data_IF_859295084978
#
_entry.id   IF_859295084978
#
_cell.length_a   1.000
_cell.length_b   1.000
_cell.length_c   1.000
_cell.angle_alpha   90.00
_cell.angle_beta   90.00
_cell.angle_gamma   90.00
#
_symmetry.space_group_name_H-M   'P 1'
#
loop_
_entity.id
_entity.type
_entity.pdbx_description
1 polymer ?
#
# COMPACT_ATOMS: atom_id res chain seq x y z
N UNK A 1 -13.97 -2.08 -46.98
CA UNK A 1 -15.20 -1.77 -46.24
C UNK A 1 -14.30 -1.25 -44.57
N UNK A 2 -14.01 -0.35 -44.55
CA UNK A 2 -13.14 0.31 -42.92
C UNK A 2 -14.31 -0.03 -42.10
N UNK A 3 -14.27 -0.63 -41.11
CA UNK A 3 -14.76 -0.79 -39.93
C UNK A 3 -14.85 0.54 -39.50
N UNK A 4 -15.90 1.41 -39.46
CA UNK A 4 -16.16 2.60 -38.12
C UNK A 4 -15.37 2.50 -36.93
N UNK A 5 -14.23 3.04 -36.53
CA UNK A 5 -14.45 2.85 -35.16
C UNK A 5 -15.55 3.77 -34.21
N UNK A 6 -15.68 2.82 -33.23
CA UNK A 6 -16.70 3.11 -32.61
C UNK A 6 -16.16 4.37 -31.81
N UNK A 7 -16.84 5.90 -31.82
CA UNK A 7 -16.47 6.82 -30.91
C UNK A 7 -16.49 6.28 -29.64
N UNK A 8 -15.77 6.10 -28.34
CA UNK A 8 -15.90 5.42 -26.99
C UNK A 8 -16.96 6.85 -26.29
N UNK A 9 -18.34 6.73 -25.70
CA UNK A 9 -18.87 7.71 -24.45
C UNK A 9 -18.59 7.45 -23.40
N UNK A 10 -18.63 8.85 -23.05
CA UNK A 10 -18.50 8.91 -21.71
C UNK A 10 -19.52 8.59 -20.90
N UNK A 11 -19.32 8.44 -19.65
CA UNK A 11 -20.43 7.75 -19.03
C UNK A 11 -20.13 9.11 -17.69
N UNK A 12 -21.67 9.69 -17.86
CA UNK A 12 -21.18 11.10 -16.64
C UNK A 12 -23.20 11.48 -16.30
N UNK A 13 -22.84 11.85 -15.07
CA UNK A 13 -24.19 12.27 -14.31
C UNK A 13 -23.90 13.84 -14.42
N UNK A 14 -25.50 14.57 -14.17
CA UNK A 14 -25.38 15.72 -13.40
C UNK A 14 -24.70 16.36 -12.39
N UNK A 15 -24.65 17.25 -12.13
CA UNK A 15 -24.33 17.89 -10.79
C UNK A 15 -25.47 17.71 -9.68
N UNK A 16 -26.52 18.01 -10.10
CA UNK A 16 -27.73 17.52 -9.34
C UNK A 16 -27.88 16.34 -8.89
N UNK A 17 -28.14 15.48 -9.99
CA UNK A 17 -28.14 14.13 -10.00
C UNK A 17 -26.82 13.64 -8.69
N UNK A 18 -25.63 13.92 -9.02
CA UNK A 18 -25.03 13.45 -7.65
C UNK A 18 -24.85 13.83 -6.18
N UNK A 19 -25.47 15.17 -6.24
CA UNK A 19 -25.72 15.75 -4.79
C UNK A 19 -26.87 15.34 -4.47
N UNK A 20 -27.94 14.31 -5.05
CA UNK A 20 -28.90 13.94 -4.66
C UNK A 20 -28.73 12.76 -4.20
N UNK A 21 -27.33 11.87 -4.79
CA UNK A 21 -26.78 10.36 -4.12
C UNK A 21 -25.97 10.17 -2.76
N UNK A 22 -26.56 9.17 -2.21
CA UNK A 22 -25.86 8.86 -0.73
C UNK A 22 -24.92 7.93 -1.41
N UNK A 23 -23.79 9.12 -1.10
CA UNK A 23 -22.24 8.09 -1.93
C UNK A 23 -21.76 7.86 -0.02
N UNK A 24 -21.19 6.65 0.29
CA UNK A 24 -20.78 6.49 1.36
C UNK A 24 -19.35 6.80 1.68
N UNK A 25 -19.27 7.27 3.37
CA UNK A 25 -17.83 8.04 3.30
C UNK A 25 -17.09 6.81 3.04
N UNK A 26 -15.80 7.75 2.78
CA UNK A 26 -14.03 7.35 1.99
C UNK A 26 -14.14 6.23 3.81
N UNK A 27 -13.59 4.92 3.21
CA UNK A 27 -13.33 4.03 4.41
C UNK A 27 -11.86 4.57 4.58
N UNK A 28 -11.85 4.23 6.12
CA UNK A 28 -10.11 4.23 6.41
C UNK A 28 -9.83 2.81 6.52
N UNK A 29 -8.82 1.75 6.48
CA UNK A 29 -7.87 0.57 7.26
C UNK A 29 -7.59 1.26 8.41
N UNK A 30 -7.30 2.18 9.06
CA UNK A 30 -6.68 2.88 10.27
C UNK A 30 -6.96 4.33 9.94
N UNK A 31 -7.87 4.91 11.28
CA UNK A 31 -8.46 5.71 11.13
C UNK A 31 -7.37 7.05 10.86
N UNK A 32 -8.10 8.19 10.14
CA UNK A 32 -6.75 9.52 10.12
C UNK A 32 -5.65 9.02 9.36
N UNK A 33 -4.89 7.76 9.49
CA UNK A 33 -3.61 7.44 8.57
C UNK A 33 -3.96 6.74 7.41
N UNK A 34 -4.77 5.69 7.09
CA UNK A 34 -4.27 4.79 5.70
C UNK A 34 -6.01 5.07 5.30
N UNK A 35 -6.18 5.51 4.29
CA UNK A 35 -7.34 5.18 3.48
C UNK A 35 -7.61 3.84 2.47
N UNK A 36 -8.78 3.63 1.84
CA UNK A 36 -9.18 3.03 0.90
C UNK A 36 -8.06 3.54 -0.28
N UNK A 37 -7.62 2.36 -1.07
CA UNK A 37 -6.69 3.15 -2.31
C UNK A 37 -5.24 2.70 -1.52
N UNK A 38 -4.24 3.57 -2.46
CA UNK A 38 -2.63 3.39 -1.87
C UNK A 38 -2.34 4.02 -1.35
N UNK A 39 -1.51 3.84 -0.19
CA UNK A 39 -0.47 4.68 0.61
C UNK A 39 0.50 4.40 0.47
N UNK A 40 1.64 5.30 0.18
CA UNK A 40 2.97 5.04 0.53
C UNK A 40 3.79 5.27 1.89
N UNK A 41 4.55 4.23 2.30
CA UNK A 41 5.03 4.45 3.74
C UNK A 41 6.82 4.98 3.11
N UNK A 42 6.72 6.33 3.16
CA UNK A 42 8.27 6.30 3.49
C UNK A 42 8.98 6.85 4.54
N UNK A 43 10.60 6.80 4.42
CA UNK A 43 11.73 6.85 5.81
C UNK A 43 12.79 6.36 5.16
N UNK A 44 13.86 6.73 6.31
CA UNK A 44 15.14 6.45 5.87
C UNK A 44 15.56 4.80 6.08
N UNK A 45 16.10 4.33 5.92
CA UNK A 45 16.75 2.57 6.13
C UNK A 45 16.97 2.43 7.72
N UNK A 46 16.43 1.30 8.41
CA UNK A 46 16.31 1.52 9.32
C UNK A 46 15.57 2.41 10.42
N UNK A 47 15.08 2.98 10.25
CA UNK A 47 13.68 4.20 11.02
C UNK A 47 13.04 3.58 11.67
N UNK A 48 12.85 2.13 11.52
CA UNK A 48 11.38 1.28 11.78
C UNK A 48 10.63 1.04 11.11
N UNK A 49 10.28 1.18 9.53
CA UNK A 49 8.96 1.39 8.86
C UNK A 49 8.54 -0.47 8.81
N UNK A 50 9.43 -1.31 8.58
CA UNK A 50 9.10 -3.00 9.08
C UNK A 50 8.15 -2.85 10.30
N UNK A 51 8.97 -2.46 11.14
CA UNK A 51 7.92 -3.20 12.77
C UNK A 51 6.84 -1.71 12.57
N UNK A 52 6.80 -1.00 12.24
CA UNK A 52 5.38 -0.06 12.18
C UNK A 52 4.50 -0.90 11.30
N UNK A 53 4.98 -1.31 9.91
CA UNK A 53 3.97 -2.40 9.01
C UNK A 53 3.63 -3.78 9.95
N UNK A 54 4.56 -4.43 10.06
CA UNK A 54 4.53 -5.40 10.91
C UNK A 54 3.21 -5.25 12.00
N UNK A 55 3.38 -3.93 12.71
CA UNK A 55 2.32 -3.96 14.08
C UNK A 55 0.69 -3.46 13.45
N UNK A 56 0.69 -3.02 11.93
CA UNK A 56 -0.29 -2.43 11.31
C UNK A 56 -0.72 -3.47 10.82
N UNK A 57 0.19 -4.99 10.54
CA UNK A 57 -0.55 -5.87 9.74
C UNK A 57 -1.66 -6.22 11.22
N UNK A 58 -0.86 -6.88 12.42
CA UNK A 58 -1.13 -7.84 13.54
C UNK A 58 -2.58 -6.75 14.06
N UNK A 59 -1.92 -5.44 13.97
CA UNK A 59 -3.57 -4.78 14.23
C UNK A 59 -5.04 -4.84 13.44
N UNK A 60 -4.91 -4.33 12.59
CA UNK A 60 -5.57 -5.07 11.53
C UNK A 60 -6.20 -6.27 11.62
N UNK A 61 -5.49 -7.16 11.82
CA UNK A 61 -5.84 -8.40 11.49
C UNK A 61 -6.58 -8.88 12.60
N UNK A 62 -6.44 -8.65 13.72
CA UNK A 62 -6.98 -8.51 14.89
C UNK A 62 -8.04 -7.46 15.34
N UNK A 63 -8.30 -6.16 14.71
CA UNK A 63 -9.01 -5.39 15.10
C UNK A 63 -8.95 -5.02 16.40
N UNK A 64 -7.52 -4.08 16.50
CA UNK A 64 -6.64 -3.91 17.78
C UNK A 64 -6.59 -2.12 17.84
N UNK A 65 -5.78 -1.84 18.70
CA UNK A 65 -6.01 -0.70 18.55
C UNK A 65 -4.42 0.01 17.73
N UNK A 66 -4.33 1.00 16.81
CA UNK A 66 -3.02 1.45 16.24
C UNK A 66 -3.06 2.89 16.46
N UNK A 67 -1.77 3.53 16.60
CA UNK A 67 -1.57 4.83 17.20
C UNK A 67 -2.68 5.64 16.95
N UNK A 68 -3.55 4.96 18.71
CA UNK A 68 -4.49 5.37 19.53
C UNK A 68 -5.87 5.53 18.86
N UNK A 69 -6.42 4.78 17.47
CA UNK A 69 -7.28 4.57 16.72
C UNK A 69 -7.74 3.21 16.62
N UNK A 70 -8.75 2.63 17.25
CA UNK A 70 -9.36 1.26 16.62
C UNK A 70 -9.95 1.02 15.72
N UNK A 71 -8.87 0.11 14.92
CA UNK A 71 -8.83 -0.32 13.74
C UNK A 71 -10.17 -1.68 13.41
N UNK A 72 -10.61 -1.79 12.60
CA UNK A 72 -12.11 -2.73 12.35
C UNK A 72 -10.54 -4.16 11.81
N UNK A 73 -11.34 -5.22 12.35
CA UNK A 73 -11.14 -6.58 11.69
C UNK A 73 -11.16 -6.80 10.66
N UNK A 74 -9.95 -7.49 9.70
CA UNK A 74 -9.94 -7.87 8.44
C UNK A 74 -8.98 -8.89 7.85
N UNK A 75 -8.90 -9.61 6.89
CA UNK A 75 -7.78 -10.56 6.40
C UNK A 75 -6.73 -9.20 5.57
N UNK A 76 -5.41 -9.55 5.95
CA UNK A 76 -4.15 -8.76 5.84
C UNK A 76 -3.04 -9.65 5.03
N UNK A 77 -2.73 -9.08 3.80
CA UNK A 77 -1.65 -9.64 3.36
C UNK A 77 -0.36 -8.95 3.59
N UNK A 78 1.02 -9.50 4.11
CA UNK A 78 1.88 -8.95 3.92
C UNK A 78 2.94 -9.68 3.45
N UNK A 79 3.63 -8.78 2.42
CA UNK A 79 4.25 -9.24 1.57
C UNK A 79 5.51 -8.73 1.79
N UNK A 80 6.66 -9.70 2.97
CA UNK A 80 7.24 -8.79 3.70
C UNK A 80 9.12 -9.55 2.91
N UNK A 81 9.53 -9.40 1.81
CA UNK A 81 9.87 -9.30 0.51
C UNK A 81 11.60 -8.84 0.72
N UNK A 82 11.80 -8.28 2.06
CA UNK A 82 13.32 -8.78 2.15
C UNK A 82 13.71 -9.34 3.36
N UNK A 83 12.94 -9.85 4.17
CA UNK A 83 13.19 -10.73 5.34
C UNK A 83 13.08 -12.07 5.54
N UNK A 84 13.21 -13.06 6.07
CA UNK A 84 13.40 -14.18 6.11
C UNK A 84 12.46 -14.82 7.44
N UNK A 85 11.91 -16.27 7.40
CA UNK A 85 10.73 -16.84 8.02
C UNK A 85 11.56 -16.76 9.68
N UNK A 86 13.01 -17.09 9.68
CA UNK A 86 13.48 -16.93 10.96
C UNK A 86 13.55 -15.08 11.65
N UNK A 87 13.78 -13.75 10.79
CA UNK A 87 13.66 -12.75 11.19
C UNK A 87 12.13 -12.44 11.32
N UNK A 88 11.17 -12.35 10.65
CA UNK A 88 9.44 -12.43 11.25
C UNK A 88 9.29 -13.30 12.16
N UNK A 89 9.56 -14.51 12.23
CA UNK A 89 9.18 -15.36 13.27
C UNK A 89 9.48 -14.83 15.30
N UNK A 90 10.76 -14.33 14.96
CA UNK A 90 11.93 -13.31 16.28
C UNK A 90 10.63 -12.24 16.11
N UNK A 91 10.70 -11.17 15.08
CA UNK A 91 9.86 -10.13 15.36
C UNK A 91 8.63 -10.42 15.98
N UNK A 92 7.55 -10.99 15.18
CA UNK A 92 6.48 -11.65 15.55
C UNK A 92 6.44 -11.50 16.95
N UNK A 93 7.21 -13.30 17.79
CA UNK A 93 7.51 -13.33 19.22
C UNK A 93 7.31 -11.95 20.04
N UNK A 94 8.08 -11.13 19.41
CA UNK A 94 8.76 -10.16 20.19
C UNK A 94 7.67 -9.03 20.31
N UNK A 95 6.76 -8.94 19.30
CA UNK A 95 5.35 -7.87 18.94
C UNK A 95 4.27 -8.63 19.94
N UNK A 96 3.80 -9.94 19.73
CA UNK A 96 2.94 -10.33 20.29
C UNK A 96 2.70 -10.88 21.82
N UNK A 97 4.46 -10.74 22.38
CA UNK A 97 4.64 -11.45 23.14
C UNK A 97 3.61 -12.96 23.95
N UNK A 98 2.74 -12.94 24.80
CA UNK A 98 1.66 -13.96 24.92
C UNK A 98 0.72 -13.75 24.03
N UNK A 99 0.41 -12.82 22.91
CA UNK A 99 -0.66 -13.36 22.18
C UNK A 99 -0.52 -14.22 21.21
N UNK A 100 -1.67 -14.53 20.82
CA UNK A 100 -2.06 -15.89 19.72
C UNK A 100 -2.75 -14.78 18.40
N UNK A 101 -1.52 -15.04 17.01
CA UNK A 101 -1.82 -14.14 16.17
C UNK A 101 -2.83 -14.48 15.65
N UNK A 102 -3.70 -13.91 15.22
CA UNK A 102 -4.89 -13.93 14.38
C UNK A 102 -4.98 -14.70 12.95
N UNK A 103 -5.62 -15.63 12.62
CA UNK A 103 -5.92 -16.37 11.51
C UNK A 103 -5.78 -15.68 10.15
N UNK A 104 -6.21 -14.64 9.90
CA UNK A 104 -6.40 -13.13 9.47
C UNK A 104 -5.44 -13.21 8.13
N UNK A 105 -3.94 -12.85 9.34
CA UNK A 105 -2.97 -12.36 9.07
C UNK A 105 -2.04 -13.21 7.99
N UNK A 106 -1.88 -13.02 6.87
CA UNK A 106 -1.06 -14.28 6.35
C UNK A 106 0.73 -13.06 5.42
N UNK A 107 1.17 -13.99 5.75
CA UNK A 107 2.59 -13.78 5.35
C UNK A 107 3.07 -14.04 4.56
N UNK A 108 3.81 -13.51 3.18
CA UNK A 108 4.97 -13.95 2.19
C UNK A 108 6.01 -13.06 1.88
N UNK A 109 7.31 -13.75 2.31
CA UNK A 109 8.39 -13.41 1.90
C UNK A 109 8.93 -13.42 0.18
N UNK A 110 8.28 -13.98 -0.61
CA UNK A 110 8.62 -13.69 -2.09
C UNK A 110 7.57 -13.55 -2.51
N UNK A 111 7.03 -12.87 -4.12
CA UNK A 111 6.58 -12.14 -4.88
C UNK A 111 6.98 -11.73 -5.99
N UNK A 112 6.08 -12.73 -7.08
CA UNK A 112 7.01 -11.86 -8.87
C UNK A 112 5.98 -10.46 -9.04
N UNK A 113 7.09 -10.10 -9.98
CA UNK A 113 7.04 -8.19 -9.98
C UNK A 113 5.32 -8.22 -10.42
N UNK A 114 5.09 -7.19 -10.49
CA UNK A 114 3.42 -6.76 -10.48
C UNK A 114 3.00 -6.90 -12.02
N UNK A 115 4.15 -7.08 -13.05
CA UNK A 115 4.15 -7.48 -14.40
C UNK A 115 4.05 -8.68 -14.30
N UNK A 116 4.80 -9.60 -13.88
CA UNK A 116 4.80 -10.74 -14.36
C UNK A 116 3.94 -11.91 -12.92
N UNK A 117 2.75 -11.46 -13.28
CA UNK A 117 2.16 -12.43 -12.07
C UNK A 117 1.55 -12.14 -10.55
N UNK A 118 2.76 -10.78 -10.45
CA UNK A 118 2.51 -10.58 -8.55
C UNK A 118 0.81 -10.18 -8.45
N UNK A 119 0.37 -9.43 -9.10
CA UNK A 119 -0.99 -8.71 -9.44
C UNK A 119 -2.13 -9.90 -9.47
N UNK A 120 -1.97 -10.84 -10.07
CA UNK A 120 -2.26 -11.78 -10.27
C UNK A 120 -3.06 -12.91 -9.10
N UNK A 121 -1.05 -12.95 -8.51
CA UNK A 121 -0.98 -13.25 -7.25
C UNK A 121 -2.07 -12.63 -5.72
N UNK A 122 -1.81 -11.71 -5.80
CA UNK A 122 -2.57 -10.78 -5.08
C UNK A 122 -4.30 -10.66 -5.10
N UNK A 123 -4.75 -10.90 -6.37
CA UNK A 123 -5.92 -10.82 -6.57
C UNK A 123 -6.24 -12.41 -5.97
N UNK A 124 -5.34 -13.54 -6.56
CA UNK A 124 -6.16 -14.44 -6.08
C UNK A 124 -6.27 -14.45 -4.89
N UNK A 125 -4.99 -14.44 -3.69
CA UNK A 125 -5.30 -14.50 -2.20
C UNK A 125 -6.54 -13.46 -1.80
N UNK A 126 -6.92 -12.05 -2.38
CA UNK A 126 -8.30 -11.56 -1.57
C UNK A 126 -9.02 -12.19 -1.91
N UNK A 127 -9.45 -13.32 -3.29
CA UNK A 127 -9.97 -14.04 -3.62
C UNK A 127 -10.44 -14.73 -3.07
N UNK A 128 -9.48 -15.63 -2.24
CA UNK A 128 -9.56 -16.52 -1.36
C UNK A 128 -9.62 -16.69 0.05
N UNK A 129 -9.84 -14.94 0.86
CA UNK A 129 -9.88 -14.68 1.98
C UNK A 129 -11.47 -13.93 2.02
N UNK A 130 -12.27 -14.19 3.32
CA UNK A 130 -13.16 -13.57 3.90
C UNK A 130 -13.70 -12.12 3.45
N UNK A 131 -12.89 -11.41 3.97
CA UNK A 131 -12.92 -9.99 4.18
C UNK A 131 -11.28 -9.36 3.50
N UNK A 132 -10.79 -9.31 2.34
CA UNK A 132 -9.64 -8.49 2.09
C UNK A 132 -9.52 -7.33 2.44
N UNK A 133 -8.81 -6.98 3.48
CA UNK A 133 -8.87 -5.21 4.01
C UNK A 133 -7.71 -4.51 3.43
N UNK A 134 -6.55 -5.85 3.85
CA UNK A 134 -4.78 -4.36 3.41
C UNK A 134 -4.29 -5.55 3.19
N UNK A 135 -3.11 -5.10 2.06
CA UNK A 135 -2.09 -5.50 1.70
C UNK A 135 -1.26 -4.80 2.09
N UNK A 136 0.51 -5.07 2.20
CA UNK A 136 1.23 -4.40 3.09
C UNK A 136 2.09 -5.34 1.57
N UNK A 137 3.12 -4.34 1.18
CA UNK A 137 4.23 -4.34 0.03
C UNK A 137 5.70 -3.76 0.79
N UNK A 138 6.36 -4.78 2.03
CA UNK A 138 7.50 -4.48 2.23
C UNK A 138 9.06 -5.43 1.63
N UNK A 139 9.28 -4.74 0.87
CA UNK A 139 9.28 -2.97 0.02
C UNK A 139 9.07 -3.12 -0.93
N UNK A 140 8.52 -1.73 -1.55
CA UNK A 140 7.73 -1.67 -2.97
C UNK A 140 8.95 -2.35 -4.32
N UNK A 141 10.39 -1.97 -3.86
CA UNK A 141 11.16 -2.04 -4.72
C UNK A 141 11.56 -3.43 -5.22
N UNK A 142 10.98 -4.31 -4.67
CA UNK A 142 10.76 -5.70 -5.01
C UNK A 142 10.30 -6.33 -6.26
N UNK A 143 8.88 -5.83 -5.59
CA UNK A 143 8.16 -6.08 -7.10
C UNK A 143 7.71 -4.81 -8.39
N UNK A 144 8.47 -4.16 -8.12
CA UNK A 144 8.28 -3.00 -8.96
C UNK A 144 8.71 -3.55 -10.43
N UNK A 145 7.82 -3.13 -11.86
CA UNK A 145 8.41 -3.65 -13.14
C UNK A 145 9.92 -3.34 -13.07
N UNK A 146 10.65 -3.89 -13.60
CA UNK A 146 12.30 -3.14 -14.37
C UNK A 146 11.55 -2.07 -14.97
N UNK A 147 12.55 -0.81 -15.25
CA UNK A 147 12.56 -0.10 -16.01
C UNK A 147 12.73 -0.26 -17.45
N UNK A 148 11.49 -0.05 -18.78
CA UNK A 148 12.37 0.51 -19.99
C UNK A 148 12.96 1.09 -20.09
N UNK A 149 13.94 1.09 -21.11
CA UNK A 149 15.30 1.84 -21.29
C UNK A 149 14.66 2.74 -21.80
N UNK A 150 15.08 4.68 -21.67
CA UNK A 150 14.68 5.84 -22.20
C UNK A 150 13.51 6.39 -21.60
N UNK A 151 12.86 5.48 -20.66
CA UNK A 151 11.55 6.55 -20.09
C UNK A 151 12.08 7.77 -18.97
N UNK A 152 11.88 8.72 -19.10
CA UNK A 152 12.11 9.30 -17.24
C UNK A 152 11.62 8.45 -15.97
N UNK A 153 12.64 8.53 -15.24
CA UNK A 153 12.50 8.50 -14.11
C UNK A 153 11.08 8.92 -12.96
N UNK A 154 10.72 9.62 -13.27
CA UNK A 154 9.55 10.22 -12.70
C UNK A 154 7.90 9.30 -13.43
N UNK A 155 8.38 9.22 -14.59
CA UNK A 155 7.07 8.56 -15.62
C UNK A 155 7.07 6.77 -14.85
N UNK A 156 8.34 6.77 -14.75
CA UNK A 156 8.32 5.22 -14.27
C UNK A 156 8.02 4.74 -13.11
N UNK A 157 8.35 5.82 -12.25
CA UNK A 157 8.22 6.07 -10.66
C UNK A 157 6.38 5.53 -10.66
N UNK A 158 6.01 6.80 -11.38
CA UNK A 158 4.05 7.02 -11.57
C UNK A 158 3.84 5.52 -12.11
N UNK A 159 4.04 5.27 -13.52
CA UNK A 159 3.38 4.43 -13.96
C UNK A 159 3.77 2.81 -13.15
N UNK A 160 5.12 2.67 -12.52
CA UNK A 160 4.93 1.50 -11.35
C UNK A 160 4.20 1.09 -9.99
N UNK A 161 3.60 2.14 -9.71
CA UNK A 161 2.41 2.21 -9.00
C UNK A 161 1.04 2.06 -8.98
N UNK A 162 0.61 2.20 -10.38
CA UNK A 162 -0.50 2.39 -10.98
C UNK A 162 -1.06 0.68 -10.80
N UNK A 163 -0.50 -0.42 -10.69
CA UNK A 163 -1.18 -1.90 -10.63
C UNK A 163 -1.79 -1.89 -8.88
N UNK A 164 -0.93 -1.69 -8.64
CA UNK A 164 -1.33 -1.34 -6.61
C UNK A 164 -2.55 -0.50 -6.58
N UNK A 165 -2.76 0.71 -7.44
CA UNK A 165 -3.32 1.61 -7.09
C UNK A 165 -4.81 1.44 -7.67
N UNK A 166 -5.03 1.11 -8.96
CA UNK A 166 -5.84 0.11 -9.76
C UNK A 166 -6.29 -1.09 -8.96
N UNK A 167 -5.63 -2.16 -8.53
CA UNK A 167 -5.62 -3.00 -7.51
C UNK A 167 -6.55 -2.73 -6.24
N UNK A 168 -6.17 -1.71 -5.39
CA UNK A 168 -6.71 -1.03 -4.65
C UNK A 168 -7.96 -0.52 -5.04
N UNK A 169 -8.25 0.77 -5.96
CA UNK A 169 -9.58 1.26 -6.43
C UNK A 169 -10.83 -0.02 -6.37
N UNK A 170 -10.05 -1.07 -7.55
CA UNK A 170 -11.16 -1.71 -7.65
C UNK A 170 -11.66 -3.01 -7.07
N UNK A 171 -11.11 -3.02 -5.78
CA UNK A 171 -11.09 -3.81 -4.48
C UNK A 171 -11.53 -3.26 -3.07
N UNK A 172 -11.68 -1.41 -3.43
CA UNK A 172 -11.82 -1.31 -2.09
C UNK A 172 -11.26 -1.83 -0.86
N UNK A 173 -9.87 -1.94 -1.10
CA UNK A 173 -8.88 -1.78 0.25
C UNK A 173 -7.98 -0.82 0.38
N UNK A 174 -7.25 -1.04 1.72
CA UNK A 174 -6.38 -0.58 1.63
C UNK A 174 -4.71 -0.95 0.81
N UNK A 175 -4.08 -0.42 0.26
CA UNK A 175 -2.70 -0.90 0.05
C UNK A 175 -1.93 0.21 0.72
N UNK A 176 -0.86 -0.57 1.48
CA UNK A 176 0.80 0.03 1.77
C UNK A 176 1.76 -0.15 1.13
N UNK A 177 2.59 0.87 -0.05
CA UNK A 177 3.72 0.27 -0.43
C UNK A 177 4.65 0.95 0.01
N UNK A 178 5.57 0.31 1.20
CA UNK A 178 7.17 0.47 1.54
C UNK A 178 7.85 1.17 0.73
N UNK A 179 8.74 2.22 0.80
CA UNK A 179 9.60 3.04 -0.12
C UNK A 179 10.34 3.30 0.92
N UNK A 180 12.05 3.20 0.19
CA UNK A 180 12.93 4.39 1.03
C UNK A 180 13.24 5.41 0.57
N UNK A 181 13.59 6.39 1.44
CA UNK A 181 13.46 7.88 0.74
C UNK A 181 15.30 7.67 0.75
N UNK A 182 15.57 8.96 -0.18
CA UNK A 182 17.36 8.47 -0.48
C UNK A 182 17.75 9.97 0.82
N UNK A 183 18.89 10.20 0.63
CA UNK A 183 19.75 10.77 1.43
C UNK A 183 20.11 12.33 0.66
N UNK A 184 19.14 13.30 0.88
CA UNK A 184 19.46 14.87 -0.09
C UNK A 184 19.48 15.61 1.41
N UNK A 185 20.75 16.23 1.72
CA UNK A 185 20.81 16.88 3.21
C UNK A 185 20.19 18.15 2.72
N UNK A 186 19.42 18.36 3.79
CA UNK A 186 18.11 19.26 4.25
C UNK A 186 17.04 19.27 2.79
N UNK A 187 16.50 18.22 2.93
CA UNK A 187 15.06 18.66 2.67
C UNK A 187 14.57 19.13 3.70
N UNK A 188 13.70 20.46 3.71
CA UNK A 188 12.89 21.18 5.02
C UNK A 188 11.78 20.38 5.07
N UNK A 189 11.21 19.74 3.97
CA UNK A 189 9.92 18.45 4.34
C UNK A 189 10.27 17.44 3.81
N UNK A 190 10.43 16.67 4.88
CA UNK A 190 10.61 15.27 4.58
C UNK A 190 9.11 14.79 3.42
N UNK A 191 8.54 15.15 3.46
CA UNK A 191 7.46 14.91 2.25
C UNK A 191 7.60 15.56 0.38
N UNK A 192 9.13 16.43 0.70
CA UNK A 192 9.76 16.67 -0.61
C UNK A 192 10.50 15.35 -0.72
N UNK A 193 10.90 14.95 -0.10
CA UNK A 193 11.83 14.08 -0.65
C UNK A 193 11.02 12.55 -0.77
N UNK A 194 10.11 12.50 -0.72
CA UNK A 194 9.07 11.85 -1.67
C UNK A 194 8.47 12.42 -3.25
N UNK A 195 7.77 13.53 -2.76
CA UNK A 195 7.16 14.45 -3.55
C UNK A 195 8.03 14.96 -4.53
N UNK A 196 8.84 15.22 -4.35
CA UNK A 196 9.92 16.22 -5.12
C UNK A 196 10.65 15.39 -6.16
N UNK A 197 10.72 14.26 -5.78
CA UNK A 197 11.80 13.16 -6.33
C UNK A 197 11.03 12.07 -7.19
N UNK A 198 9.90 11.73 -6.95
CA UNK A 198 9.66 10.44 -7.31
C UNK A 198 8.40 10.62 -7.85
N UNK A 199 7.68 10.07 -8.75
CA UNK A 199 6.48 9.86 -9.18
C UNK A 199 5.34 9.20 -9.01
N UNK A 200 5.53 8.50 -7.78
CA UNK A 200 5.61 7.83 -6.96
C UNK A 200 4.19 8.23 -6.14
N UNK A 201 4.47 9.37 -5.83
CA UNK A 201 3.63 10.71 -4.89
C UNK A 201 2.23 11.20 -5.93
N UNK A 202 1.93 11.24 -6.51
CA UNK A 202 1.22 11.54 -7.71
C UNK A 202 0.33 10.18 -7.82
N UNK A 203 1.14 9.05 -7.57
CA UNK A 203 0.21 7.83 -7.86
C UNK A 203 -1.14 7.27 -6.61
N UNK A 204 -0.19 8.13 -5.33
CA UNK A 204 -0.78 7.86 -4.15
C UNK A 204 -1.75 8.49 -3.62
N UNK A 205 -2.84 7.49 -2.84
CA UNK A 205 -4.38 8.48 -2.55
C UNK A 205 -3.45 9.03 -0.77
N UNK A 206 -2.70 8.87 -0.61
CA UNK A 206 -1.96 9.17 0.72
C UNK A 206 -0.68 8.85 0.90
N UNK A 207 0.57 9.76 2.01
CA UNK A 207 1.72 9.50 1.90
C UNK A 207 2.20 9.44 3.51
N UNK A 208 2.91 8.30 4.04
CA UNK A 208 3.05 8.51 5.46
C UNK A 208 4.42 8.40 5.60
N UNK A 209 5.10 9.07 6.89
CA UNK A 209 6.55 9.47 6.45
C UNK A 209 6.93 8.82 7.91
N UNK A 210 8.26 8.17 7.95
CA UNK A 210 8.63 7.56 9.65
C UNK A 210 9.61 8.27 9.31
N UNK A 211 10.00 9.11 10.44
CA UNK A 211 11.33 9.38 10.97
C UNK A 211 11.35 9.20 12.61
N UNK A 212 13.05 8.84 12.86
CA UNK A 212 13.35 9.09 13.66
C UNK A 212 13.85 10.48 14.95
N UNK A 213 13.18 11.04 15.87
CA UNK A 213 13.34 12.17 16.44
C UNK A 213 14.15 11.92 17.19
N UNK A 214 15.65 12.51 16.93
CA UNK A 214 16.53 12.79 17.95
C UNK A 214 16.41 13.54 19.54
N UNK A 215 16.45 13.15 20.19
CA UNK A 215 16.42 13.59 21.40
C UNK A 215 17.75 14.04 22.31
#
# INVERSE_FOLDING_TARGET
>A
MGLARSVPSLTTFTAAELAARTIPDAKFIVPRFVPEGLTLLGGRPKVGKSWLLMNTALSVAAGKTLLGERVEAGDVLLLALEDNERRLQRRLSLMLQSDVPAERLHIATACPTLGNGGIEAIEAWCDGVTNPRLIIVDVFARVRQQALSGQRIYDQDYTSALPLKTLADKRQLGVIACVHTRKEPAAVDPFDTISATTGLAGAADSILILEQRQF
#
